data_IF_808220368713
#
_entry.id   IF_808220368713
#
_cell.length_a   1.000
_cell.length_b   1.000
_cell.length_c   1.000
_cell.angle_alpha   90.00
_cell.angle_beta   90.00
_cell.angle_gamma   90.00
#
_symmetry.space_group_name_H-M   'P 1'
#
loop_
_entity.id
_entity.type
_entity.pdbx_description
1 polymer ?
2 non-polymer ?
3 non-polymer ?
4 water ?
#
# COMPACT_ATOMS: atom_id res chain seq x y z
N UNK A 7 11.19 14.35 -25.31
CA UNK A 7 9.89 14.91 -24.98
C UNK A 7 8.99 13.94 -24.20
N UNK A 8 8.84 12.70 -24.67
CA UNK A 8 8.12 11.71 -23.86
C UNK A 8 8.85 11.44 -22.54
N UNK A 9 10.18 11.38 -22.58
CA UNK A 9 10.94 11.16 -21.35
C UNK A 9 10.73 12.28 -20.34
N UNK A 10 10.66 13.50 -20.85
CA UNK A 10 10.47 14.68 -19.99
C UNK A 10 9.08 14.71 -19.40
N UNK A 11 8.09 14.46 -20.26
CA UNK A 11 6.70 14.41 -19.82
C UNK A 11 6.52 13.32 -18.78
N UNK A 12 7.14 12.17 -19.02
CA UNK A 12 7.07 11.04 -18.09
C UNK A 12 7.65 11.37 -16.72
N UNK A 13 8.86 11.94 -16.70
CA UNK A 13 9.48 12.32 -15.43
C UNK A 13 8.62 13.34 -14.70
N UNK A 14 8.03 14.28 -15.45
CA UNK A 14 7.17 15.31 -14.85
C UNK A 14 5.91 14.72 -14.22
N UNK A 15 5.21 13.86 -14.96
CA UNK A 15 3.97 13.27 -14.50
C UNK A 15 4.14 12.37 -13.27
N UNK A 16 5.22 11.59 -13.25
CA UNK A 16 5.44 10.64 -12.17
C UNK A 16 5.77 11.33 -10.84
N UNK A 17 6.13 12.61 -10.90
CA UNK A 17 6.43 13.40 -9.71
C UNK A 17 5.18 14.03 -9.09
N UNK A 18 4.08 14.02 -9.85
CA UNK A 18 2.87 14.75 -9.44
C UNK A 18 1.92 13.94 -8.54
N UNK A 19 1.15 14.65 -7.72
CA UNK A 19 0.12 14.02 -6.91
C UNK A 19 -1.18 13.97 -7.68
N UNK A 20 -2.10 13.13 -7.23
CA UNK A 20 -3.45 13.02 -7.79
C UNK A 20 -4.06 14.41 -7.89
N UNK A 21 -3.93 15.17 -6.81
CA UNK A 21 -4.46 16.52 -6.74
C UNK A 21 -3.95 17.39 -7.89
N UNK A 22 -2.65 17.31 -8.17
CA UNK A 22 -2.04 18.06 -9.27
C UNK A 22 -2.49 17.54 -10.63
N UNK A 23 -2.45 16.22 -10.78
CA UNK A 23 -2.84 15.58 -12.06
C UNK A 23 -4.26 15.93 -12.45
N UNK A 24 -5.16 15.95 -11.47
CA UNK A 24 -6.58 16.18 -11.74
C UNK A 24 -6.86 17.52 -12.39
N UNK A 25 -5.93 18.47 -12.23
CA UNK A 25 -6.11 19.79 -12.80
C UNK A 25 -5.84 19.84 -14.31
N UNK A 26 -5.11 18.84 -14.82
CA UNK A 26 -4.81 18.79 -16.25
C UNK A 26 -5.55 17.70 -17.03
N UNK A 27 -6.37 16.91 -16.34
CA UNK A 27 -7.15 15.86 -17.03
C UNK A 27 -7.94 16.46 -18.20
N UNK A 28 -7.92 15.76 -19.32
CA UNK A 28 -8.63 16.19 -20.51
C UNK A 28 -10.04 15.64 -20.54
N UNK A 29 -10.26 14.60 -19.72
CA UNK A 29 -11.55 13.94 -19.64
C UNK A 29 -11.94 13.75 -18.18
N UNK A 30 -13.19 13.34 -17.96
CA UNK A 30 -13.66 12.98 -16.63
C UNK A 30 -12.94 11.70 -16.20
N UNK A 31 -13.06 11.32 -14.94
CA UNK A 31 -12.32 10.18 -14.40
C UNK A 31 -13.12 9.46 -13.33
N UNK A 32 -12.76 8.21 -13.05
CA UNK A 32 -13.40 7.43 -12.00
C UNK A 32 -12.38 7.17 -10.90
N UNK A 33 -12.56 7.77 -9.71
CA UNK A 33 -11.61 7.53 -8.62
C UNK A 33 -11.70 6.11 -8.05
N UNK A 34 -10.57 5.57 -7.57
CA UNK A 34 -10.52 4.22 -7.03
C UNK A 34 -11.50 4.03 -5.86
N UNK A 35 -11.68 5.07 -5.05
CA UNK A 35 -12.56 4.96 -3.88
C UNK A 35 -14.05 4.90 -4.24
N UNK A 36 -14.37 5.09 -5.51
CA UNK A 36 -15.76 4.98 -5.96
C UNK A 36 -16.04 3.57 -6.47
N UNK A 37 -14.99 2.78 -6.59
CA UNK A 37 -15.09 1.40 -7.08
C UNK A 37 -15.18 0.40 -5.93
N UNK A 38 -16.31 -0.29 -5.82
CA UNK A 38 -16.51 -1.24 -4.72
C UNK A 38 -15.67 -2.50 -4.87
N UNK A 39 -15.11 -2.97 -3.77
CA UNK A 39 -14.52 -4.30 -3.76
C UNK A 39 -15.67 -5.29 -3.93
N UNK A 40 -15.35 -6.53 -4.27
CA UNK A 40 -16.38 -7.55 -4.42
C UNK A 40 -17.10 -7.74 -3.09
N UNK A 41 -16.33 -7.63 -2.00
CA UNK A 41 -16.85 -7.75 -0.63
C UNK A 41 -17.98 -6.77 -0.35
N UNK A 42 -17.88 -5.55 -0.87
CA UNK A 42 -18.86 -4.51 -0.60
C UNK A 42 -20.12 -4.63 -1.48
N UNK A 43 -19.92 -5.02 -2.73
CA UNK A 43 -21.00 -5.09 -3.71
C UNK A 43 -22.03 -6.17 -3.34
N UNK A 44 -21.58 -7.16 -2.57
CA UNK A 44 -22.42 -8.29 -2.18
C UNK A 44 -23.08 -8.09 -0.82
N UNK A 45 -22.85 -6.94 -0.21
CA UNK A 45 -23.34 -6.68 1.14
C UNK A 45 -24.87 -6.68 1.23
N UNK A 46 -25.53 -6.39 0.11
CA UNK A 46 -26.98 -6.33 0.08
C UNK A 46 -27.63 -7.68 -0.13
N UNK A 47 -26.82 -8.73 -0.19
CA UNK A 47 -27.32 -10.09 -0.30
C UNK A 47 -27.70 -10.65 1.05
N UNK A 54 -23.58 -26.67 -1.69
CA UNK A 54 -22.33 -26.68 -0.93
C UNK A 54 -21.22 -27.49 -1.64
N UNK A 55 -20.01 -27.47 -1.10
CA UNK A 55 -18.85 -28.04 -1.80
C UNK A 55 -17.96 -28.88 -0.89
N UNK A 56 -16.93 -29.50 -1.47
CA UNK A 56 -15.88 -30.13 -0.67
C UNK A 56 -15.08 -29.07 0.10
N UNK A 57 -14.30 -29.53 1.07
CA UNK A 57 -13.44 -28.65 1.86
C UNK A 57 -12.39 -29.46 2.60
N UNK A 63 -8.23 -19.13 1.09
CA UNK A 63 -8.10 -17.71 1.40
C UNK A 63 -9.30 -16.91 0.93
N UNK A 64 -9.84 -16.06 1.80
CA UNK A 64 -10.78 -15.05 1.35
C UNK A 64 -9.97 -13.96 0.67
N UNK A 65 -10.31 -13.64 -0.57
CA UNK A 65 -9.57 -12.64 -1.34
C UNK A 65 -10.52 -11.56 -1.88
N UNK A 66 -11.76 -11.55 -1.35
CA UNK A 66 -12.82 -10.69 -1.87
C UNK A 66 -12.57 -9.19 -1.64
N UNK A 67 -11.71 -8.89 -0.70
CA UNK A 67 -11.34 -7.50 -0.41
C UNK A 67 -10.43 -6.94 -1.49
N UNK A 68 -9.74 -7.83 -2.19
CA UNK A 68 -8.64 -7.44 -3.06
C UNK A 68 -9.07 -7.29 -4.52
N UNK A 69 -10.29 -7.72 -4.84
CA UNK A 69 -10.76 -7.70 -6.23
C UNK A 69 -12.03 -6.87 -6.43
N UNK A 70 -12.22 -6.38 -7.65
CA UNK A 70 -13.44 -5.68 -8.02
C UNK A 70 -13.84 -6.14 -9.40
N UNK A 71 -15.14 -6.18 -9.64
CA UNK A 71 -15.68 -6.38 -10.98
C UNK A 71 -16.28 -5.04 -11.39
N UNK A 72 -15.82 -4.50 -12.51
CA UNK A 72 -16.23 -3.18 -12.92
C UNK A 72 -16.58 -3.19 -14.40
N UNK A 73 -17.76 -2.67 -14.76
CA UNK A 73 -18.13 -2.60 -16.17
C UNK A 73 -18.00 -1.18 -16.67
N UNK A 74 -17.12 -0.97 -17.65
CA UNK A 74 -17.01 0.33 -18.28
C UNK A 74 -15.72 0.53 -19.04
N UNK A 75 -15.49 1.79 -19.44
CA UNK A 75 -14.29 2.21 -20.17
C UNK A 75 -13.08 2.24 -19.25
N UNK A 76 -12.08 1.42 -19.56
CA UNK A 76 -10.92 1.28 -18.70
C UNK A 76 -10.11 2.58 -18.65
N UNK A 77 -10.22 3.39 -19.70
CA UNK A 77 -9.38 4.59 -19.79
C UNK A 77 -9.80 5.70 -18.83
N UNK A 78 -10.98 5.54 -18.21
CA UNK A 78 -11.46 6.51 -17.25
C UNK A 78 -10.93 6.23 -15.85
N UNK A 79 -10.41 5.02 -15.61
CA UNK A 79 -10.03 4.61 -14.24
C UNK A 79 -8.78 5.31 -13.70
N UNK A 80 -8.93 5.91 -12.53
CA UNK A 80 -7.81 6.55 -11.84
C UNK A 80 -7.17 5.52 -10.90
N UNK A 81 -6.29 4.72 -11.46
CA UNK A 81 -5.63 3.64 -10.74
C UNK A 81 -4.14 3.74 -11.05
N UNK A 82 -3.30 2.98 -10.35
CA UNK A 82 -1.87 3.06 -10.60
C UNK A 82 -1.51 2.55 -12.02
N UNK A 83 -2.25 1.55 -12.49
CA UNK A 83 -1.96 0.99 -13.81
C UNK A 83 -3.20 0.43 -14.46
N UNK A 84 -3.35 0.68 -15.76
CA UNK A 84 -4.29 -0.10 -16.56
C UNK A 84 -3.51 -1.00 -17.50
N UNK A 85 -4.12 -2.12 -17.87
CA UNK A 85 -3.49 -3.09 -18.74
C UNK A 85 -4.09 -2.98 -20.12
N UNK A 86 -3.23 -3.01 -21.11
CA UNK A 86 -3.63 -2.88 -22.52
C UNK A 86 -3.54 -4.24 -23.17
N UNK A 87 -4.62 -4.62 -23.87
CA UNK A 87 -4.62 -5.80 -24.76
C UNK A 87 -3.99 -5.41 -26.09
N UNK A 88 -2.66 -5.46 -26.14
CA UNK A 88 -1.90 -4.89 -27.23
C UNK A 88 -1.64 -5.91 -28.33
N UNK A 89 -0.91 -5.49 -29.35
CA UNK A 89 -0.38 -6.44 -30.30
C UNK A 89 1.14 -6.44 -30.22
N UNK A 90 1.75 -7.37 -30.95
CA UNK A 90 3.19 -7.58 -30.89
C UNK A 90 4.02 -6.32 -31.17
N UNK A 91 3.50 -5.41 -31.98
CA UNK A 91 4.25 -4.20 -32.32
C UNK A 91 4.27 -3.17 -31.20
N UNK A 92 3.26 -3.24 -30.33
CA UNK A 92 3.00 -2.24 -29.29
C UNK A 92 2.68 -0.83 -29.81
N UNK A 93 2.35 -0.71 -31.08
CA UNK A 93 2.16 0.62 -31.66
C UNK A 93 0.70 1.10 -31.72
N UNK A 94 -0.22 0.28 -31.24
CA UNK A 94 -1.63 0.66 -31.21
C UNK A 94 -2.47 -0.18 -32.13
N UNK A 95 -3.74 0.18 -32.24
CA UNK A 95 -4.67 -0.57 -33.06
C UNK A 95 -6.10 -0.18 -32.79
N UNK A 96 -6.95 -1.18 -32.70
CA UNK A 96 -8.36 -0.96 -32.46
C UNK A 96 -8.73 -1.43 -31.08
N UNK A 97 -10.03 -1.58 -30.82
CA UNK A 97 -10.50 -2.09 -29.55
C UNK A 97 -9.94 -1.30 -28.38
N UNK A 98 -9.61 -2.00 -27.30
CA UNK A 98 -9.16 -1.30 -26.11
C UNK A 98 -7.80 -0.61 -26.33
N UNK A 99 -6.94 -1.22 -27.14
CA UNK A 99 -5.66 -0.64 -27.52
C UNK A 99 -5.86 0.74 -28.16
N UNK A 100 -6.73 0.82 -29.14
CA UNK A 100 -7.03 2.09 -29.77
C UNK A 100 -7.56 3.14 -28.80
N UNK A 101 -8.44 2.70 -27.89
CA UNK A 101 -8.99 3.60 -26.86
C UNK A 101 -7.89 4.11 -25.96
N UNK A 102 -7.01 3.22 -25.52
CA UNK A 102 -5.92 3.60 -24.62
C UNK A 102 -4.99 4.61 -25.31
N UNK A 103 -4.62 4.35 -26.56
CA UNK A 103 -3.77 5.31 -27.25
C UNK A 103 -4.41 6.67 -27.47
N UNK A 104 -5.70 6.70 -27.81
CA UNK A 104 -6.37 7.98 -28.01
C UNK A 104 -6.43 8.75 -26.71
N UNK A 105 -6.75 8.06 -25.63
CA UNK A 105 -6.91 8.71 -24.34
C UNK A 105 -5.57 9.15 -23.76
N UNK A 106 -4.50 8.42 -24.07
CA UNK A 106 -3.20 8.75 -23.48
C UNK A 106 -2.51 9.89 -24.24
N UNK A 107 -2.83 10.05 -25.52
CA UNK A 107 -2.16 11.04 -26.34
C UNK A 107 -0.91 10.48 -27.02
N UNK A 108 -0.31 11.26 -27.92
CA UNK A 108 0.80 10.79 -28.75
C UNK A 108 2.10 10.42 -28.02
N UNK A 109 2.29 10.88 -26.79
CA UNK A 109 3.46 10.44 -26.02
C UNK A 109 3.46 8.93 -25.77
N UNK A 110 2.28 8.31 -25.74
CA UNK A 110 2.23 6.88 -25.48
C UNK A 110 2.85 6.12 -26.65
N UNK A 111 2.45 6.47 -27.87
CA UNK A 111 3.04 5.89 -29.06
C UNK A 111 4.56 6.13 -29.09
N UNK A 112 4.98 7.35 -28.73
CA UNK A 112 6.41 7.65 -28.72
C UNK A 112 7.19 6.74 -27.77
N UNK A 113 6.70 6.55 -26.56
CA UNK A 113 7.40 5.66 -25.63
C UNK A 113 7.37 4.22 -26.15
N UNK A 114 6.24 3.81 -26.73
CA UNK A 114 6.11 2.46 -27.26
C UNK A 114 7.07 2.23 -28.43
N UNK A 115 7.31 3.28 -29.20
CA UNK A 115 8.28 3.20 -30.32
C UNK A 115 9.71 3.00 -29.85
N UNK A 116 9.95 3.17 -28.55
CA UNK A 116 11.28 2.98 -28.00
C UNK A 116 11.44 1.56 -27.43
N UNK A 117 10.35 0.79 -27.42
CA UNK A 117 10.28 -0.51 -26.72
C UNK A 117 10.57 -1.79 -27.53
N UNK A 118 10.55 -1.69 -28.85
CA UNK A 118 10.82 -2.84 -29.73
C UNK A 118 9.87 -4.04 -29.61
N UNK A 119 8.59 -3.75 -29.40
CA UNK A 119 7.57 -4.77 -29.47
C UNK A 119 7.44 -5.60 -28.21
N UNK A 120 6.61 -6.63 -28.28
CA UNK A 120 6.35 -7.47 -27.13
C UNK A 120 5.92 -8.87 -27.58
N UNK A 121 6.41 -9.90 -26.91
CA UNK A 121 6.06 -11.28 -27.23
C UNK A 121 4.73 -11.68 -26.60
N UNK A 122 4.10 -12.67 -27.24
CA UNK A 122 2.85 -13.22 -26.72
C UNK A 122 3.06 -13.68 -25.29
N UNK A 123 2.19 -13.25 -24.38
CA UNK A 123 2.29 -13.65 -23.00
C UNK A 123 3.32 -12.89 -22.18
N UNK A 124 4.00 -11.92 -22.79
CA UNK A 124 4.91 -11.02 -22.08
C UNK A 124 4.22 -9.68 -21.85
N UNK A 125 4.85 -8.81 -21.07
CA UNK A 125 4.31 -7.48 -20.83
C UNK A 125 5.43 -6.46 -20.71
N UNK A 126 5.10 -5.19 -21.01
CA UNK A 126 6.03 -4.07 -20.89
C UNK A 126 5.27 -2.93 -20.28
N UNK A 127 5.95 -2.08 -19.52
CA UNK A 127 5.27 -0.99 -18.84
C UNK A 127 5.68 0.37 -19.37
N UNK A 128 4.72 1.28 -19.51
CA UNK A 128 5.01 2.65 -19.92
C UNK A 128 4.28 3.63 -19.02
N UNK A 129 4.61 4.91 -19.16
CA UNK A 129 3.81 5.97 -18.53
C UNK A 129 2.41 6.01 -19.18
N UNK A 130 1.42 6.50 -18.42
CA UNK A 130 0.06 6.63 -18.92
C UNK A 130 -0.26 7.96 -19.57
N UNK A 131 0.65 8.93 -19.44
CA UNK A 131 0.49 10.26 -20.05
C UNK A 131 -0.86 10.92 -19.72
N UNK A 132 -1.69 11.22 -20.73
CA UNK A 132 -2.95 11.92 -20.49
C UNK A 132 -3.95 11.10 -19.66
N UNK A 133 -3.73 9.80 -19.55
CA UNK A 133 -4.64 8.94 -18.78
C UNK A 133 -4.56 9.28 -17.31
N UNK A 134 -5.70 9.18 -16.60
CA UNK A 134 -5.60 9.25 -15.14
C UNK A 134 -4.74 8.11 -14.55
N UNK A 135 -4.70 6.96 -15.21
CA UNK A 135 -3.79 5.88 -14.83
C UNK A 135 -2.32 6.31 -14.91
N UNK A 136 -1.57 6.01 -13.86
CA UNK A 136 -0.17 6.41 -13.78
C UNK A 136 0.66 5.69 -14.84
N UNK A 137 0.37 4.40 -15.02
CA UNK A 137 1.11 3.56 -15.94
C UNK A 137 0.16 2.78 -16.84
N UNK A 138 0.66 2.40 -18.01
CA UNK A 138 0.02 1.37 -18.83
C UNK A 138 0.91 0.16 -18.90
N UNK A 139 0.35 -1.01 -18.59
CA UNK A 139 1.08 -2.26 -18.75
C UNK A 139 0.54 -2.90 -20.02
N UNK A 140 1.40 -3.03 -21.03
CA UNK A 140 0.98 -3.57 -22.31
C UNK A 140 1.32 -5.05 -22.37
N UNK A 141 0.34 -5.88 -22.74
CA UNK A 141 0.57 -7.30 -22.85
C UNK A 141 -0.07 -7.81 -24.14
N UNK A 142 0.47 -8.89 -24.70
CA UNK A 142 -0.03 -9.38 -25.99
C UNK A 142 -0.66 -10.74 -25.79
N UNK A 143 -1.99 -10.80 -25.96
CA UNK A 143 -2.70 -12.04 -25.76
C UNK A 143 -2.50 -12.98 -26.93
N UNK A 144 -2.79 -14.26 -26.72
CA UNK A 144 -2.76 -15.24 -27.80
C UNK A 144 -3.89 -14.99 -28.79
N UNK A 145 -3.67 -15.43 -30.02
CA UNK A 145 -4.68 -15.34 -31.08
C UNK A 145 -5.36 -16.69 -31.29
N UNK A 146 -6.69 -16.69 -31.22
CA UNK A 146 -7.44 -17.91 -31.41
C UNK A 146 -8.11 -17.84 -32.76
N UNK A 147 -7.70 -18.69 -33.68
CA UNK A 147 -8.34 -18.77 -34.99
C UNK A 147 -9.15 -20.05 -35.06
N UNK A 148 -10.18 -20.16 -34.24
CA UNK A 148 -11.09 -21.29 -34.32
C UNK A 148 -11.03 -22.26 -33.14
N UNK A 149 -9.87 -22.32 -32.48
CA UNK A 149 -9.69 -23.21 -31.34
C UNK A 149 -8.59 -22.66 -30.43
N UNK A 150 -8.53 -23.17 -29.20
CA UNK A 150 -7.53 -22.75 -28.22
C UNK A 150 -6.80 -23.95 -27.64
N UNK A 151 -6.50 -24.92 -28.49
CA UNK A 151 -5.88 -26.17 -28.06
C UNK A 151 -4.38 -26.23 -28.35
N UNK A 152 -3.78 -25.08 -28.65
CA UNK A 152 -2.33 -24.99 -28.75
C UNK A 152 -1.76 -24.49 -27.44
N UNK A 153 -0.93 -23.46 -27.48
CA UNK A 153 -0.37 -22.86 -26.29
C UNK A 153 -1.31 -21.80 -25.70
N UNK A 154 -2.49 -21.65 -26.32
CA UNK A 154 -3.40 -20.55 -26.01
C UNK A 154 -3.71 -20.32 -24.54
N UNK A 155 -4.07 -21.38 -23.82
CA UNK A 155 -4.48 -21.21 -22.43
C UNK A 155 -3.33 -20.74 -21.55
N UNK A 156 -2.15 -21.33 -21.75
CA UNK A 156 -0.97 -20.93 -20.99
C UNK A 156 -0.51 -19.54 -21.40
N UNK A 157 -0.60 -19.23 -22.69
CA UNK A 157 -0.24 -17.90 -23.18
C UNK A 157 -1.12 -16.81 -22.54
N UNK A 158 -2.43 -17.06 -22.46
CA UNK A 158 -3.31 -16.07 -21.85
C UNK A 158 -3.01 -15.92 -20.36
N UNK A 159 -2.76 -17.04 -19.69
CA UNK A 159 -2.38 -16.99 -18.29
C UNK A 159 -1.09 -16.18 -18.13
N UNK A 160 -0.15 -16.38 -19.05
CA UNK A 160 1.12 -15.64 -19.01
C UNK A 160 0.94 -14.12 -19.10
N UNK A 161 -0.02 -13.67 -19.90
CA UNK A 161 -0.34 -12.24 -19.95
C UNK A 161 -0.65 -11.67 -18.58
N UNK A 162 -1.49 -12.37 -17.84
CA UNK A 162 -1.88 -11.91 -16.52
C UNK A 162 -0.70 -12.03 -15.57
N UNK A 163 0.06 -13.12 -15.64
CA UNK A 163 1.21 -13.29 -14.75
C UNK A 163 2.29 -12.24 -15.03
N UNK A 164 2.56 -11.98 -16.30
CA UNK A 164 3.60 -11.04 -16.69
C UNK A 164 3.23 -9.63 -16.28
N UNK A 165 1.94 -9.32 -16.41
CA UNK A 165 1.42 -8.02 -15.98
C UNK A 165 1.58 -7.86 -14.47
N UNK A 166 1.24 -8.91 -13.72
CA UNK A 166 1.34 -8.88 -12.27
C UNK A 166 2.79 -8.80 -11.78
N UNK A 167 3.71 -9.39 -12.52
CA UNK A 167 5.14 -9.22 -12.23
C UNK A 167 5.55 -7.76 -12.29
N UNK A 168 5.07 -7.05 -13.32
CA UNK A 168 5.37 -5.63 -13.46
C UNK A 168 4.66 -4.81 -12.38
N UNK A 169 3.47 -5.26 -11.98
CA UNK A 169 2.73 -4.62 -10.91
C UNK A 169 3.58 -4.61 -9.64
N UNK A 170 4.15 -5.77 -9.34
CA UNK A 170 4.97 -5.93 -8.15
C UNK A 170 6.27 -5.14 -8.26
N UNK A 171 6.91 -5.21 -9.43
CA UNK A 171 8.21 -4.55 -9.60
C UNK A 171 8.11 -3.03 -9.56
N UNK A 172 6.95 -2.51 -9.93
CA UNK A 172 6.79 -1.06 -10.05
C UNK A 172 5.96 -0.46 -8.93
N UNK A 173 5.80 -1.24 -7.85
CA UNK A 173 5.12 -0.79 -6.65
C UNK A 173 3.71 -0.26 -6.93
N UNK A 174 3.03 -0.92 -7.86
CA UNK A 174 1.68 -0.57 -8.24
C UNK A 174 0.69 -1.23 -7.29
N UNK A 175 -0.23 -0.44 -6.73
CA UNK A 175 -1.14 -0.98 -5.71
C UNK A 175 -2.59 -1.12 -6.18
N UNK A 176 -2.87 -0.57 -7.36
CA UNK A 176 -4.17 -0.79 -7.98
C UNK A 176 -3.97 -0.98 -9.48
N UNK A 177 -4.58 -2.03 -10.03
CA UNK A 177 -4.42 -2.30 -11.45
C UNK A 177 -5.76 -2.80 -12.02
N UNK A 178 -6.07 -2.40 -13.25
CA UNK A 178 -7.25 -2.88 -13.96
C UNK A 178 -6.89 -3.66 -15.23
N UNK A 179 -7.58 -4.78 -15.44
CA UNK A 179 -7.41 -5.63 -16.62
C UNK A 179 -8.65 -5.59 -17.46
N UNK A 180 -8.48 -5.45 -18.78
CA UNK A 180 -9.57 -5.69 -19.72
C UNK A 180 -9.65 -7.18 -20.04
N UNK A 181 -10.64 -7.57 -20.84
CA UNK A 181 -10.80 -8.97 -21.20
C UNK A 181 -9.88 -9.36 -22.35
N UNK A 182 -8.60 -9.48 -22.03
CA UNK A 182 -7.54 -9.75 -23.02
C UNK A 182 -7.88 -10.93 -23.91
N UNK A 183 -7.64 -10.74 -25.21
CA UNK A 183 -7.79 -11.77 -26.25
C UNK A 183 -9.21 -12.11 -26.66
N UNK A 184 -10.23 -11.58 -25.97
CA UNK A 184 -11.60 -12.01 -26.27
C UNK A 184 -12.31 -11.15 -27.31
N UNK A 185 -11.60 -10.14 -27.80
CA UNK A 185 -12.10 -9.30 -28.89
C UNK A 185 -11.71 -9.87 -30.24
N UNK A 186 -10.96 -9.10 -31.03
CA UNK A 186 -10.62 -9.61 -32.36
C UNK A 186 -9.67 -10.81 -32.28
N UNK A 187 -8.98 -11.00 -31.16
CA UNK A 187 -8.14 -12.19 -31.04
C UNK A 187 -8.92 -13.47 -30.77
N UNK A 188 -10.24 -13.35 -30.56
CA UNK A 188 -11.14 -14.48 -30.71
C UNK A 188 -11.20 -15.57 -29.65
N UNK A 189 -10.59 -15.32 -28.49
CA UNK A 189 -10.61 -16.31 -27.41
C UNK A 189 -12.04 -16.40 -26.84
N UNK A 190 -12.56 -17.62 -26.70
CA UNK A 190 -13.93 -17.74 -26.16
C UNK A 190 -14.05 -17.15 -24.76
N UNK A 191 -15.17 -16.45 -24.51
CA UNK A 191 -15.28 -15.61 -23.32
C UNK A 191 -15.23 -16.35 -21.98
N UNK A 192 -15.92 -17.48 -21.88
CA UNK A 192 -15.96 -18.21 -20.61
C UNK A 192 -14.60 -18.80 -20.22
N UNK A 193 -13.93 -19.52 -21.14
CA UNK A 193 -12.60 -20.04 -20.78
C UNK A 193 -11.59 -18.94 -20.48
N UNK A 194 -11.71 -17.80 -21.15
CA UNK A 194 -10.83 -16.67 -20.88
C UNK A 194 -11.06 -16.14 -19.47
N UNK A 195 -12.32 -16.06 -19.06
CA UNK A 195 -12.64 -15.59 -17.72
C UNK A 195 -12.09 -16.55 -16.68
N UNK A 196 -12.22 -17.85 -16.93
CA UNK A 196 -11.70 -18.86 -15.99
C UNK A 196 -10.20 -18.67 -15.80
N UNK A 197 -9.49 -18.44 -16.90
CA UNK A 197 -8.05 -18.25 -16.85
C UNK A 197 -7.66 -16.97 -16.11
N UNK A 198 -8.34 -15.87 -16.42
CA UNK A 198 -8.07 -14.59 -15.77
C UNK A 198 -8.28 -14.67 -14.25
N UNK A 199 -9.42 -15.23 -13.87
CA UNK A 199 -9.76 -15.33 -12.44
C UNK A 199 -8.83 -16.28 -11.72
N UNK A 200 -8.57 -17.45 -12.31
CA UNK A 200 -7.69 -18.41 -11.66
C UNK A 200 -6.29 -17.86 -11.49
N UNK A 201 -5.78 -17.19 -12.51
CA UNK A 201 -4.44 -16.62 -12.45
C UNK A 201 -4.33 -15.55 -11.36
N UNK A 202 -5.31 -14.66 -11.29
CA UNK A 202 -5.29 -13.61 -10.27
C UNK A 202 -5.45 -14.23 -8.87
N UNK A 203 -6.32 -15.23 -8.73
CA UNK A 203 -6.51 -15.90 -7.45
C UNK A 203 -5.20 -16.50 -6.94
N UNK A 204 -4.53 -17.27 -7.81
CA UNK A 204 -3.28 -17.92 -7.44
C UNK A 204 -2.17 -16.92 -7.10
N UNK A 205 -2.13 -15.82 -7.83
CA UNK A 205 -1.13 -14.77 -7.56
C UNK A 205 -1.40 -14.12 -6.21
N UNK A 206 -2.68 -13.86 -5.93
CA UNK A 206 -3.07 -13.16 -4.70
C UNK A 206 -2.84 -13.99 -3.45
N UNK A 207 -2.88 -15.32 -3.59
CA UNK A 207 -2.66 -16.19 -2.44
C UNK A 207 -1.26 -15.93 -1.84
N UNK A 208 -0.34 -15.54 -2.71
CA UNK A 208 1.05 -15.32 -2.31
C UNK A 208 1.38 -13.83 -2.18
N UNK A 209 0.64 -12.98 -2.89
CA UNK A 209 0.95 -11.56 -2.97
C UNK A 209 -0.16 -10.60 -2.53
N UNK A 210 -1.14 -11.05 -1.77
CA UNK A 210 -2.28 -10.17 -1.48
C UNK A 210 -1.93 -8.87 -0.74
N UNK A 211 -0.87 -8.89 0.06
CA UNK A 211 -0.42 -7.67 0.71
C UNK A 211 0.26 -6.68 -0.24
N UNK A 212 0.56 -7.11 -1.47
CA UNK A 212 1.27 -6.28 -2.42
C UNK A 212 0.38 -5.25 -3.13
N UNK A 213 -0.92 -5.47 -3.08
CA UNK A 213 -1.86 -4.57 -3.76
C UNK A 213 -3.06 -4.24 -2.89
N UNK A 214 -3.72 -3.14 -3.21
CA UNK A 214 -5.00 -2.78 -2.61
C UNK A 214 -6.16 -3.33 -3.45
N UNK A 215 -6.05 -3.26 -4.77
CA UNK A 215 -7.12 -3.76 -5.62
C UNK A 215 -6.65 -4.23 -7.00
N UNK A 216 -7.21 -5.36 -7.42
CA UNK A 216 -7.12 -5.78 -8.82
C UNK A 216 -8.54 -5.68 -9.36
N UNK A 217 -8.70 -4.91 -10.44
CA UNK A 217 -10.01 -4.65 -11.01
C UNK A 217 -10.17 -5.38 -12.32
N UNK A 218 -11.19 -6.22 -12.42
CA UNK A 218 -11.57 -6.77 -13.72
C UNK A 218 -12.52 -5.81 -14.38
N UNK A 219 -11.99 -5.08 -15.37
CA UNK A 219 -12.78 -4.11 -16.12
C UNK A 219 -13.35 -4.80 -17.36
N UNK A 220 -14.58 -5.27 -17.25
CA UNK A 220 -15.26 -5.85 -18.39
C UNK A 220 -15.90 -4.69 -19.14
N UNK A 221 -16.15 -4.89 -20.43
CA UNK A 221 -16.69 -3.84 -21.28
C UNK A 221 -18.06 -4.26 -21.77
N UNK A 222 -18.14 -5.49 -22.27
CA UNK A 222 -19.39 -6.00 -22.83
C UNK A 222 -20.27 -6.62 -21.76
N UNK A 223 -21.59 -6.56 -21.98
CA UNK A 223 -22.52 -7.15 -21.06
C UNK A 223 -22.27 -8.66 -20.94
N UNK A 224 -21.89 -9.31 -22.04
CA UNK A 224 -21.64 -10.75 -22.00
C UNK A 224 -20.54 -11.11 -21.00
N UNK A 225 -19.45 -10.35 -21.02
CA UNK A 225 -18.37 -10.62 -20.09
C UNK A 225 -18.75 -10.29 -18.66
N UNK A 226 -19.53 -9.23 -18.47
CA UNK A 226 -20.00 -8.87 -17.13
C UNK A 226 -20.75 -10.04 -16.51
N UNK A 227 -21.70 -10.59 -17.27
CA UNK A 227 -22.53 -11.70 -16.79
C UNK A 227 -21.68 -12.92 -16.44
N UNK A 228 -20.66 -13.17 -17.25
CA UNK A 228 -19.77 -14.31 -17.03
C UNK A 228 -18.95 -14.14 -15.77
N UNK A 229 -18.28 -13.00 -15.65
CA UNK A 229 -17.45 -12.71 -14.49
C UNK A 229 -18.27 -12.74 -13.20
N UNK A 230 -19.46 -12.16 -13.23
CA UNK A 230 -20.28 -12.06 -12.03
C UNK A 230 -20.64 -13.42 -11.45
N UNK A 231 -20.86 -14.40 -12.32
CA UNK A 231 -21.21 -15.76 -11.88
C UNK A 231 -20.01 -16.53 -11.32
N UNK A 232 -18.82 -16.02 -11.55
CA UNK A 232 -17.60 -16.76 -11.22
C UNK A 232 -16.80 -16.19 -10.06
N UNK A 233 -17.07 -14.93 -9.70
CA UNK A 233 -16.29 -14.25 -8.67
C UNK A 233 -16.27 -14.98 -7.33
N UNK A 234 -17.42 -15.50 -6.91
CA UNK A 234 -17.50 -16.19 -5.62
C UNK A 234 -16.74 -17.51 -5.58
N UNK A 235 -16.83 -18.29 -6.65
CA UNK A 235 -16.17 -19.59 -6.67
C UNK A 235 -14.66 -19.43 -6.65
N UNK A 236 -14.18 -18.25 -7.04
CA UNK A 236 -12.75 -17.98 -7.04
C UNK A 236 -12.25 -17.25 -5.81
N UNK A 237 -13.03 -16.33 -5.25
CA UNK A 237 -12.45 -15.46 -4.22
C UNK A 237 -13.09 -15.57 -2.84
N UNK A 238 -14.34 -16.01 -2.80
CA UNK A 238 -15.06 -16.15 -1.54
C UNK A 238 -14.94 -17.54 -0.94
N UNK B 7 -10.16 -14.61 25.88
CA UNK B 7 -10.90 -13.38 25.63
C UNK B 7 -10.12 -12.38 24.77
N UNK B 8 -8.86 -12.11 25.10
CA UNK B 8 -8.06 -11.23 24.25
C UNK B 8 -7.80 -11.83 22.87
N UNK B 9 -7.59 -13.14 22.80
CA UNK B 9 -7.36 -13.79 21.52
C UNK B 9 -8.56 -13.64 20.59
N UNK B 10 -9.76 -13.80 21.16
CA UNK B 10 -11.01 -13.66 20.41
C UNK B 10 -11.27 -12.23 19.96
N UNK B 11 -11.08 -11.29 20.88
CA UNK B 11 -11.26 -9.89 20.55
C UNK B 11 -10.27 -9.47 19.46
N UNK B 12 -9.04 -9.95 19.56
CA UNK B 12 -8.01 -9.63 18.57
C UNK B 12 -8.38 -10.16 17.18
N UNK B 13 -8.82 -11.42 17.14
CA UNK B 13 -9.26 -12.01 15.89
C UNK B 13 -10.41 -11.22 15.28
N UNK B 14 -11.35 -10.80 16.12
CA UNK B 14 -12.51 -10.03 15.70
C UNK B 14 -12.11 -8.68 15.10
N UNK B 15 -11.24 -7.97 15.81
CA UNK B 15 -10.86 -6.63 15.41
C UNK B 15 -10.07 -6.60 14.11
N UNK B 16 -9.17 -7.57 13.93
CA UNK B 16 -8.27 -7.54 12.79
C UNK B 16 -8.99 -7.84 11.48
N UNK B 17 -10.19 -8.45 11.58
CA UNK B 17 -11.01 -8.76 10.41
C UNK B 17 -11.85 -7.57 9.96
N UNK B 18 -11.97 -6.58 10.83
CA UNK B 18 -12.87 -5.45 10.58
C UNK B 18 -12.25 -4.39 9.70
N UNK B 19 -13.10 -3.76 8.88
CA UNK B 19 -12.69 -2.62 8.06
C UNK B 19 -12.69 -1.36 8.91
N UNK B 20 -12.08 -0.32 8.36
CA UNK B 20 -12.00 0.99 9.00
C UNK B 20 -13.39 1.53 9.33
N UNK B 21 -14.32 1.36 8.40
CA UNK B 21 -15.68 1.84 8.61
C UNK B 21 -16.34 1.13 9.78
N UNK B 22 -16.12 -0.18 9.86
CA UNK B 22 -16.67 -0.97 10.93
C UNK B 22 -16.02 -0.62 12.27
N UNK B 23 -14.70 -0.45 12.25
CA UNK B 23 -13.96 -0.11 13.46
C UNK B 23 -14.40 1.25 14.02
N UNK B 24 -14.62 2.21 13.13
CA UNK B 24 -14.99 3.56 13.55
C UNK B 24 -16.28 3.62 14.35
N UNK B 25 -17.23 2.76 13.98
CA UNK B 25 -18.52 2.72 14.69
C UNK B 25 -18.38 2.29 16.14
N UNK B 26 -17.27 1.62 16.48
CA UNK B 26 -17.05 1.12 17.84
C UNK B 26 -16.09 1.96 18.68
N UNK B 27 -15.47 2.98 18.07
CA UNK B 27 -14.53 3.83 18.79
C UNK B 27 -15.22 4.49 19.98
N UNK B 28 -14.51 4.52 21.10
CA UNK B 28 -14.97 5.17 22.32
C UNK B 28 -14.62 6.65 22.36
N UNK B 29 -13.59 7.02 21.60
CA UNK B 29 -13.07 8.39 21.63
C UNK B 29 -12.92 8.97 20.23
N UNK B 30 -12.65 10.28 20.17
CA UNK B 30 -12.40 10.92 18.88
C UNK B 30 -11.16 10.32 18.27
N UNK B 31 -10.99 10.48 16.97
CA UNK B 31 -9.80 9.95 16.33
C UNK B 31 -9.32 10.95 15.29
N UNK B 32 -8.07 10.78 14.89
CA UNK B 32 -7.48 11.59 13.83
C UNK B 32 -7.12 10.65 12.68
N UNK B 33 -7.82 10.80 11.54
CA UNK B 33 -7.57 9.94 10.38
C UNK B 33 -6.25 10.31 9.71
N UNK B 34 -5.61 9.31 9.11
CA UNK B 34 -4.32 9.51 8.46
C UNK B 34 -4.39 10.61 7.40
N UNK B 35 -5.51 10.70 6.71
CA UNK B 35 -5.67 11.69 5.63
C UNK B 35 -5.64 13.15 6.11
N UNK B 36 -5.80 13.36 7.41
CA UNK B 36 -5.82 14.70 7.99
C UNK B 36 -4.43 15.11 8.49
N UNK B 37 -3.49 14.18 8.42
CA UNK B 37 -2.12 14.45 8.82
C UNK B 37 -1.33 14.71 7.54
N UNK B 38 -0.80 15.92 7.42
CA UNK B 38 -0.05 16.28 6.22
C UNK B 38 1.31 15.61 6.23
N UNK B 39 1.77 15.21 5.04
CA UNK B 39 3.14 14.72 4.91
C UNK B 39 4.01 15.94 5.09
N UNK B 40 5.30 15.75 5.35
CA UNK B 40 6.20 16.88 5.48
C UNK B 40 6.28 17.68 4.17
N UNK B 41 6.15 16.96 3.05
CA UNK B 41 6.13 17.60 1.72
C UNK B 41 4.96 18.57 1.59
N UNK B 42 3.78 18.16 2.04
CA UNK B 42 2.61 19.04 2.04
C UNK B 42 2.78 20.21 2.98
N UNK B 43 3.28 19.91 4.18
CA UNK B 43 3.50 20.93 5.20
C UNK B 43 4.48 21.99 4.69
N UNK B 44 5.45 21.54 3.89
CA UNK B 44 6.45 22.43 3.31
C UNK B 44 6.04 22.87 1.92
N UNK B 58 25.60 18.49 -3.80
CA UNK B 58 26.84 17.76 -4.00
C UNK B 58 26.75 16.80 -5.19
N UNK B 59 27.68 15.86 -5.24
CA UNK B 59 27.61 14.78 -6.21
C UNK B 59 26.77 13.64 -5.65
N UNK B 60 26.37 13.77 -4.39
CA UNK B 60 25.59 12.74 -3.73
C UNK B 60 24.20 12.60 -4.33
N UNK B 61 23.83 11.36 -4.63
CA UNK B 61 22.50 11.05 -5.14
C UNK B 61 21.61 10.73 -3.94
N UNK B 62 20.50 11.44 -3.81
CA UNK B 62 19.65 11.33 -2.64
C UNK B 62 18.22 10.95 -3.00
N UNK B 63 17.63 10.03 -2.24
CA UNK B 63 16.21 9.71 -2.39
C UNK B 63 15.38 10.80 -1.70
N UNK B 64 14.33 11.25 -2.37
CA UNK B 64 13.41 12.18 -1.72
C UNK B 64 12.40 11.40 -0.90
N UNK B 65 12.29 11.71 0.39
CA UNK B 65 11.45 10.93 1.30
C UNK B 65 10.41 11.79 2.01
N UNK B 66 10.27 13.04 1.60
CA UNK B 66 9.41 13.99 2.31
C UNK B 66 7.93 13.63 2.26
N UNK B 67 7.54 12.80 1.29
CA UNK B 67 6.16 12.35 1.18
C UNK B 67 5.87 11.21 2.17
N UNK B 68 6.92 10.62 2.72
CA UNK B 68 6.78 9.39 3.50
C UNK B 68 6.82 9.65 5.00
N UNK B 69 7.05 10.90 5.39
CA UNK B 69 7.15 11.25 6.80
C UNK B 69 6.22 12.40 7.16
N UNK B 70 5.80 12.44 8.42
CA UNK B 70 5.00 13.54 8.96
C UNK B 70 5.52 13.89 10.36
N UNK B 71 5.32 15.14 10.76
CA UNK B 71 5.55 15.56 12.14
C UNK B 71 4.21 15.97 12.73
N UNK B 72 3.82 15.33 13.83
CA UNK B 72 2.53 15.56 14.46
C UNK B 72 2.75 15.80 15.93
N UNK B 73 2.20 16.89 16.46
CA UNK B 73 2.27 17.12 17.89
C UNK B 73 0.92 16.83 18.53
N UNK B 74 0.90 15.86 19.44
CA UNK B 74 -0.31 15.55 20.17
C UNK B 74 -0.28 14.14 20.76
N UNK B 75 -1.43 13.72 21.25
CA UNK B 75 -1.59 12.42 21.91
C UNK B 75 -1.53 11.33 20.84
N UNK B 76 -0.53 10.45 20.95
CA UNK B 76 -0.36 9.37 19.99
C UNK B 76 -1.59 8.46 19.93
N UNK B 77 -2.34 8.40 21.03
CA UNK B 77 -3.45 7.44 21.12
C UNK B 77 -4.65 7.80 20.25
N UNK B 78 -4.68 9.04 19.76
CA UNK B 78 -5.76 9.46 18.88
C UNK B 78 -5.53 9.07 17.43
N UNK B 79 -4.31 8.65 17.08
CA UNK B 79 -3.97 8.46 15.66
C UNK B 79 -4.57 7.19 15.06
N UNK B 80 -5.28 7.34 13.96
CA UNK B 80 -5.86 6.20 13.26
C UNK B 80 -4.87 5.76 12.19
N UNK B 81 -3.95 4.90 12.61
CA UNK B 81 -2.88 4.41 11.76
C UNK B 81 -2.80 2.90 11.96
N UNK B 82 -2.05 2.21 11.10
CA UNK B 82 -1.91 0.76 11.27
C UNK B 82 -1.23 0.38 12.59
N UNK B 83 -0.26 1.18 13.03
CA UNK B 83 0.44 0.88 14.28
C UNK B 83 0.91 2.13 14.99
N UNK B 84 0.79 2.12 16.32
CA UNK B 84 1.51 3.11 17.12
C UNK B 84 2.58 2.39 17.91
N UNK B 85 3.67 3.10 18.19
CA UNK B 85 4.79 2.53 18.93
C UNK B 85 4.75 3.01 20.36
N UNK B 86 4.96 2.07 21.29
CA UNK B 86 4.94 2.36 22.71
C UNK B 86 6.34 2.38 23.26
N UNK B 87 6.68 3.43 24.01
CA UNK B 87 7.94 3.49 24.75
C UNK B 87 7.76 2.71 26.05
N UNK B 88 7.96 1.40 25.95
CA UNK B 88 7.57 0.48 27.02
C UNK B 88 8.71 0.25 28.00
N UNK B 89 8.45 -0.55 29.03
CA UNK B 89 9.54 -1.06 29.84
C UNK B 89 9.67 -2.56 29.64
N UNK B 90 10.75 -3.11 30.19
CA UNK B 90 11.12 -4.50 30.00
C UNK B 90 10.03 -5.51 30.35
N UNK B 91 9.14 -5.17 31.28
CA UNK B 91 8.06 -6.09 31.66
C UNK B 91 6.93 -6.14 30.62
N UNK B 92 6.84 -5.09 29.79
CA UNK B 92 5.70 -4.83 28.89
C UNK B 92 4.34 -4.69 29.59
N UNK B 93 4.31 -4.46 30.89
CA UNK B 93 3.02 -4.49 31.59
C UNK B 93 2.38 -3.12 31.78
N UNK B 94 3.05 -2.08 31.31
CA UNK B 94 2.53 -0.73 31.44
C UNK B 94 3.35 0.13 32.38
N UNK B 95 2.82 1.31 32.67
CA UNK B 95 3.60 2.29 33.41
C UNK B 95 3.00 3.68 33.34
N UNK B 96 3.88 4.68 33.24
CA UNK B 96 3.45 6.06 33.19
C UNK B 96 3.75 6.56 31.81
N UNK B 97 3.73 7.89 31.65
CA UNK B 97 4.08 8.47 30.36
C UNK B 97 3.23 7.95 29.22
N UNK B 98 3.84 7.80 28.07
CA UNK B 98 3.08 7.39 26.89
C UNK B 98 2.59 5.93 27.04
N UNK B 99 3.36 5.11 27.73
CA UNK B 99 2.99 3.72 28.03
C UNK B 99 1.66 3.69 28.81
N UNK B 100 1.55 4.49 29.85
CA UNK B 100 0.31 4.56 30.61
C UNK B 100 -0.85 5.05 29.76
N UNK B 101 -0.58 6.02 28.89
CA UNK B 101 -1.62 6.54 28.02
C UNK B 101 -2.12 5.47 27.06
N UNK B 102 -1.19 4.73 26.48
CA UNK B 102 -1.54 3.68 25.53
C UNK B 102 -2.37 2.58 26.20
N UNK B 103 -1.99 2.17 27.40
CA UNK B 103 -2.75 1.13 28.09
C UNK B 103 -4.15 1.58 28.49
N UNK B 104 -4.28 2.81 28.96
CA UNK B 104 -5.60 3.33 29.31
C UNK B 104 -6.50 3.41 28.10
N UNK B 105 -5.95 3.89 26.99
CA UNK B 105 -6.73 4.05 25.77
C UNK B 105 -7.09 2.71 25.12
N UNK B 106 -6.20 1.73 25.21
CA UNK B 106 -6.45 0.43 24.58
C UNK B 106 -7.40 -0.48 25.37
N UNK B 107 -7.45 -0.26 26.68
CA UNK B 107 -8.25 -1.10 27.56
C UNK B 107 -7.50 -2.32 28.07
N UNK B 108 -8.15 -3.08 28.96
CA UNK B 108 -7.51 -4.20 29.68
C UNK B 108 -7.01 -5.35 28.79
N UNK B 109 -7.55 -5.50 27.58
CA UNK B 109 -7.05 -6.57 26.71
C UNK B 109 -5.59 -6.38 26.32
N UNK B 110 -5.10 -5.15 26.31
CA UNK B 110 -3.71 -4.91 25.92
C UNK B 110 -2.79 -5.51 26.98
N UNK B 111 -3.05 -5.19 28.24
CA UNK B 111 -2.31 -5.79 29.35
C UNK B 111 -2.37 -7.31 29.29
N UNK B 112 -3.55 -7.86 28.99
CA UNK B 112 -3.70 -9.32 28.89
C UNK B 112 -2.79 -9.91 27.81
N UNK B 113 -2.79 -9.32 26.61
CA UNK B 113 -1.93 -9.84 25.56
C UNK B 113 -0.46 -9.64 25.94
N UNK B 114 -0.14 -8.49 26.54
CA UNK B 114 1.24 -8.21 26.95
C UNK B 114 1.74 -9.22 27.98
N UNK B 115 0.86 -9.64 28.87
CA UNK B 115 1.24 -10.62 29.90
C UNK B 115 1.69 -11.93 29.24
N UNK B 116 1.08 -12.28 28.12
CA UNK B 116 1.41 -13.52 27.41
C UNK B 116 2.76 -13.45 26.65
N UNK B 117 3.35 -12.26 26.58
CA UNK B 117 4.56 -12.04 25.78
C UNK B 117 5.89 -12.21 26.54
N UNK B 118 5.82 -12.30 27.86
CA UNK B 118 7.02 -12.52 28.68
C UNK B 118 8.11 -11.46 28.55
N UNK B 119 7.71 -10.20 28.50
CA UNK B 119 8.66 -9.11 28.54
C UNK B 119 9.34 -8.82 27.23
N UNK B 120 10.30 -7.90 27.25
CA UNK B 120 10.99 -7.45 26.04
C UNK B 120 12.34 -6.86 26.42
N UNK B 121 13.37 -7.17 25.65
CA UNK B 121 14.70 -6.62 25.94
C UNK B 121 14.89 -5.21 25.37
N UNK B 122 15.78 -4.45 26.00
CA UNK B 122 16.18 -3.14 25.52
C UNK B 122 16.58 -3.22 24.05
N UNK B 123 16.06 -2.31 23.24
CA UNK B 123 16.42 -2.25 21.84
C UNK B 123 15.70 -3.28 20.99
N UNK B 124 14.77 -4.02 21.59
CA UNK B 124 13.98 -5.01 20.86
C UNK B 124 12.53 -4.57 20.86
N UNK B 125 11.70 -5.26 20.09
CA UNK B 125 10.30 -4.88 19.98
C UNK B 125 9.38 -6.08 19.86
N UNK B 126 8.13 -5.91 20.30
CA UNK B 126 7.10 -6.94 20.14
C UNK B 126 5.80 -6.29 19.72
N UNK B 127 4.95 -7.02 19.00
CA UNK B 127 3.72 -6.44 18.46
C UNK B 127 2.48 -7.07 19.08
N UNK B 128 1.50 -6.23 19.39
CA UNK B 128 0.20 -6.70 19.87
C UNK B 128 -0.94 -6.01 19.10
N UNK B 129 -2.15 -6.50 19.32
CA UNK B 129 -3.34 -5.78 18.87
C UNK B 129 -3.48 -4.45 19.63
N UNK B 130 -4.15 -3.47 19.05
CA UNK B 130 -4.36 -2.19 19.71
C UNK B 130 -5.69 -2.07 20.44
N UNK B 131 -6.57 -3.07 20.28
CA UNK B 131 -7.84 -3.13 21.01
C UNK B 131 -8.67 -1.84 20.87
N UNK B 132 -8.94 -1.14 21.97
CA UNK B 132 -9.82 0.04 21.88
C UNK B 132 -9.20 1.20 21.11
N UNK B 133 -7.91 1.14 20.84
CA UNK B 133 -7.24 2.21 20.09
C UNK B 133 -7.72 2.23 18.66
N UNK B 134 -7.72 3.42 18.04
CA UNK B 134 -7.95 3.44 16.59
C UNK B 134 -6.83 2.73 15.84
N UNK B 135 -5.62 2.72 16.41
CA UNK B 135 -4.50 2.00 15.79
C UNK B 135 -4.75 0.50 15.78
N UNK B 136 -4.45 -0.16 14.66
CA UNK B 136 -4.71 -1.60 14.56
C UNK B 136 -3.77 -2.39 15.47
N UNK B 137 -2.52 -1.95 15.54
CA UNK B 137 -1.50 -2.64 16.33
C UNK B 137 -0.79 -1.66 17.24
N UNK B 138 -0.20 -2.19 18.32
CA UNK B 138 0.80 -1.46 19.10
C UNK B 138 2.11 -2.24 18.99
N UNK B 139 3.17 -1.54 18.63
CA UNK B 139 4.50 -2.12 18.64
C UNK B 139 5.21 -1.60 19.89
N UNK B 140 5.52 -2.51 20.81
CA UNK B 140 6.14 -2.12 22.08
C UNK B 140 7.64 -2.28 21.95
N UNK B 141 8.38 -1.22 22.27
CA UNK B 141 9.83 -1.29 22.25
C UNK B 141 10.36 -0.72 23.56
N UNK B 142 11.52 -1.19 24.00
CA UNK B 142 12.06 -0.80 25.29
C UNK B 142 13.29 0.04 25.05
N UNK B 143 13.19 1.34 25.35
CA UNK B 143 14.33 2.22 25.15
C UNK B 143 15.43 2.03 26.18
N UNK B 144 16.65 2.47 25.86
CA UNK B 144 17.72 2.47 26.86
C UNK B 144 17.44 3.46 27.98
N UNK B 145 18.03 3.17 29.14
CA UNK B 145 17.95 4.04 30.31
C UNK B 145 19.24 4.84 30.47
N UNK B 146 19.09 6.16 30.56
CA UNK B 146 20.25 7.04 30.75
C UNK B 146 20.09 7.77 32.07
N UNK B 147 20.75 7.27 33.11
CA UNK B 147 20.68 7.89 34.42
C UNK B 147 21.64 9.06 34.53
N UNK B 148 22.66 9.04 33.67
CA UNK B 148 23.62 10.12 33.59
C UNK B 148 23.88 10.42 32.13
N UNK B 149 25.15 10.59 31.78
CA UNK B 149 25.53 10.91 30.41
C UNK B 149 25.31 9.71 29.51
N UNK B 150 24.81 9.96 28.30
CA UNK B 150 24.70 8.88 27.33
C UNK B 150 26.06 8.54 26.74
N UNK B 151 26.21 7.30 26.31
CA UNK B 151 27.40 6.83 25.63
C UNK B 151 27.00 5.99 24.41
N UNK B 152 27.98 5.37 23.75
CA UNK B 152 27.73 4.58 22.57
C UNK B 152 26.71 3.47 22.75
N UNK B 153 26.66 2.90 23.95
CA UNK B 153 25.69 1.83 24.19
C UNK B 153 24.24 2.38 24.18
N UNK B 154 24.01 3.54 24.79
CA UNK B 154 22.66 4.13 24.74
C UNK B 154 22.27 4.45 23.31
N UNK B 155 23.22 4.97 22.53
CA UNK B 155 22.95 5.40 21.17
C UNK B 155 22.61 4.22 20.28
N UNK B 156 23.35 3.12 20.43
CA UNK B 156 23.10 1.92 19.67
C UNK B 156 21.75 1.31 20.05
N UNK B 157 21.49 1.26 21.35
CA UNK B 157 20.23 0.73 21.87
C UNK B 157 19.02 1.50 21.35
N UNK B 158 19.10 2.82 21.39
CA UNK B 158 17.99 3.63 20.87
C UNK B 158 17.77 3.41 19.37
N UNK B 159 18.85 3.39 18.59
CA UNK B 159 18.71 3.08 17.17
C UNK B 159 18.04 1.73 16.99
N UNK B 160 18.44 0.78 17.82
CA UNK B 160 17.89 -0.57 17.72
C UNK B 160 16.38 -0.64 18.01
N UNK B 161 15.90 0.21 18.91
CA UNK B 161 14.46 0.33 19.13
C UNK B 161 13.72 0.71 17.86
N UNK B 162 14.24 1.71 17.16
CA UNK B 162 13.61 2.14 15.93
C UNK B 162 13.72 1.04 14.86
N UNK B 163 14.88 0.42 14.76
CA UNK B 163 15.11 -0.63 13.75
C UNK B 163 14.22 -1.86 13.99
N UNK B 164 14.16 -2.32 15.24
CA UNK B 164 13.38 -3.51 15.55
C UNK B 164 11.89 -3.22 15.37
N UNK B 165 11.48 -1.99 15.63
CA UNK B 165 10.08 -1.60 15.44
C UNK B 165 9.76 -1.60 13.94
N UNK B 166 10.66 -1.04 13.13
CA UNK B 166 10.45 -0.99 11.69
C UNK B 166 10.49 -2.39 11.08
N UNK B 167 11.25 -3.29 11.69
CA UNK B 167 11.25 -4.68 11.23
C UNK B 167 9.85 -5.30 11.36
N UNK B 168 9.19 -5.04 12.49
CA UNK B 168 7.83 -5.50 12.70
C UNK B 168 6.83 -4.80 11.77
N UNK B 169 7.09 -3.55 11.45
CA UNK B 169 6.26 -2.80 10.52
C UNK B 169 6.25 -3.54 9.18
N UNK B 170 7.45 -3.93 8.75
CA UNK B 170 7.57 -4.62 7.46
C UNK B 170 6.96 -6.02 7.49
N UNK B 171 7.24 -6.77 8.55
CA UNK B 171 6.78 -8.15 8.66
C UNK B 171 5.27 -8.25 8.81
N UNK B 172 4.64 -7.18 9.30
CA UNK B 172 3.21 -7.21 9.56
C UNK B 172 2.40 -6.37 8.58
N UNK B 173 3.03 -6.01 7.47
CA UNK B 173 2.33 -5.32 6.38
C UNK B 173 1.67 -4.03 6.86
N UNK B 174 2.35 -3.36 7.77
CA UNK B 174 1.89 -2.10 8.32
C UNK B 174 2.31 -0.95 7.41
N UNK B 175 1.35 -0.12 7.00
CA UNK B 175 1.66 0.93 6.03
C UNK B 175 1.70 2.34 6.64
N UNK B 176 1.22 2.45 7.87
CA UNK B 176 1.37 3.71 8.58
C UNK B 176 1.70 3.43 10.04
N UNK B 177 2.71 4.14 10.54
CA UNK B 177 3.18 3.91 11.91
C UNK B 177 3.59 5.23 12.53
N UNK B 178 3.31 5.40 13.83
CA UNK B 178 3.69 6.60 14.56
C UNK B 178 4.60 6.25 15.73
N UNK B 179 5.68 7.01 15.88
CA UNK B 179 6.64 6.84 16.98
C UNK B 179 6.57 8.01 17.92
N UNK B 180 6.58 7.73 19.24
CA UNK B 180 6.80 8.76 20.26
C UNK B 180 8.29 8.98 20.45
N UNK B 181 8.65 9.94 21.30
CA UNK B 181 10.07 10.26 21.51
C UNK B 181 10.67 9.33 22.55
N UNK B 182 10.90 8.09 22.12
CA UNK B 182 11.37 7.00 22.99
C UNK B 182 12.59 7.41 23.79
N UNK B 183 12.55 7.06 25.08
CA UNK B 183 13.66 7.25 26.04
C UNK B 183 13.88 8.67 26.54
N UNK B 184 13.16 9.65 26.02
CA UNK B 184 13.43 11.06 26.37
C UNK B 184 12.62 11.55 27.57
N UNK B 185 11.77 10.68 28.10
CA UNK B 185 11.01 10.98 29.31
C UNK B 185 11.74 10.57 30.56
N UNK B 186 11.13 9.72 31.37
CA UNK B 186 11.82 9.31 32.59
C UNK B 186 13.11 8.52 32.29
N UNK B 187 13.25 7.94 31.10
CA UNK B 187 14.51 7.26 30.79
C UNK B 187 15.69 8.19 30.48
N UNK B 188 15.43 9.50 30.40
CA UNK B 188 16.49 10.50 30.49
C UNK B 188 17.42 10.75 29.32
N UNK B 189 17.06 10.28 28.13
CA UNK B 189 17.89 10.50 26.95
C UNK B 189 17.73 11.94 26.52
N UNK B 190 18.86 12.63 26.29
CA UNK B 190 18.76 14.03 25.89
C UNK B 190 17.97 14.22 24.59
N UNK B 191 17.11 15.24 24.53
CA UNK B 191 16.19 15.40 23.42
C UNK B 191 16.83 15.51 22.03
N UNK B 192 17.83 16.37 21.89
CA UNK B 192 18.44 16.54 20.58
C UNK B 192 19.14 15.28 20.05
N UNK B 193 20.02 14.66 20.87
CA UNK B 193 20.67 13.45 20.36
C UNK B 193 19.67 12.34 20.05
N UNK B 194 18.60 12.23 20.83
CA UNK B 194 17.57 11.24 20.53
C UNK B 194 16.92 11.51 19.18
N UNK B 195 16.61 12.77 18.90
CA UNK B 195 15.97 13.13 17.64
C UNK B 195 16.85 12.78 16.45
N UNK B 196 18.14 13.04 16.57
CA UNK B 196 19.11 12.71 15.52
C UNK B 196 19.09 11.22 15.21
N UNK B 197 19.04 10.41 16.25
CA UNK B 197 19.06 8.96 16.08
C UNK B 197 17.75 8.48 15.48
N UNK B 198 16.63 9.00 15.97
CA UNK B 198 15.32 8.64 15.43
C UNK B 198 15.23 8.97 13.95
N UNK B 199 15.57 10.20 13.60
CA UNK B 199 15.50 10.66 12.21
C UNK B 199 16.48 9.93 11.30
N UNK B 200 17.70 9.74 11.76
CA UNK B 200 18.67 9.03 10.94
C UNK B 200 18.23 7.59 10.67
N UNK B 201 17.76 6.93 11.72
CA UNK B 201 17.36 5.54 11.61
C UNK B 201 16.18 5.36 10.67
N UNK B 202 15.20 6.25 10.79
CA UNK B 202 14.05 6.21 9.89
C UNK B 202 14.45 6.55 8.45
N UNK B 203 15.34 7.54 8.30
CA UNK B 203 15.84 7.90 6.97
C UNK B 203 16.48 6.71 6.26
N UNK B 204 17.37 6.01 6.97
CA UNK B 204 18.08 4.89 6.36
C UNK B 204 17.14 3.74 6.05
N UNK B 205 16.19 3.47 6.94
CA UNK B 205 15.23 2.42 6.67
C UNK B 205 14.39 2.79 5.45
N UNK B 206 13.97 4.04 5.35
CA UNK B 206 13.15 4.46 4.21
C UNK B 206 13.94 4.44 2.91
N UNK B 207 15.22 4.78 2.95
CA UNK B 207 16.05 4.75 1.74
C UNK B 207 15.92 3.39 1.05
N UNK B 208 15.87 2.32 1.85
CA UNK B 208 15.71 0.96 1.35
C UNK B 208 14.26 0.50 1.23
N UNK B 209 13.40 0.96 2.13
CA UNK B 209 12.05 0.42 2.24
C UNK B 209 10.89 1.38 2.00
N UNK B 210 11.12 2.52 1.37
CA UNK B 210 10.05 3.53 1.28
C UNK B 210 8.77 3.06 0.55
N UNK B 211 8.89 2.09 -0.35
CA UNK B 211 7.71 1.59 -1.01
C UNK B 211 6.87 0.69 -0.09
N UNK B 212 7.38 0.39 1.11
CA UNK B 212 6.71 -0.53 2.02
C UNK B 212 5.70 0.18 2.90
N UNK B 213 5.76 1.50 2.94
CA UNK B 213 4.84 2.28 3.76
C UNK B 213 4.28 3.50 3.04
N UNK B 214 3.17 4.01 3.57
CA UNK B 214 2.62 5.29 3.15
C UNK B 214 3.12 6.43 4.04
N UNK B 215 3.28 6.16 5.34
CA UNK B 215 3.70 7.22 6.23
C UNK B 215 4.31 6.71 7.53
N UNK B 216 5.42 7.34 7.91
CA UNK B 216 6.00 7.24 9.25
C UNK B 216 5.81 8.60 9.91
N UNK B 217 5.11 8.60 11.05
CA UNK B 217 4.78 9.81 11.75
C UNK B 217 5.63 9.95 13.01
N UNK B 218 6.33 11.06 13.13
CA UNK B 218 7.01 11.39 14.37
C UNK B 218 5.99 12.13 15.21
N UNK B 219 5.52 11.44 16.25
CA UNK B 219 4.53 11.99 17.15
C UNK B 219 5.24 12.56 18.36
N UNK B 220 5.43 13.88 18.35
CA UNK B 220 6.05 14.54 19.48
C UNK B 220 4.94 14.99 20.42
N UNK B 221 5.28 15.22 21.68
CA UNK B 221 4.29 15.58 22.67
C UNK B 221 4.65 16.93 23.30
N UNK B 222 5.88 17.05 23.76
CA UNK B 222 6.37 18.29 24.37
C UNK B 222 6.78 19.29 23.30
N UNK B 223 6.62 20.57 23.62
CA UNK B 223 6.97 21.63 22.69
C UNK B 223 8.47 21.59 22.37
N UNK B 224 9.29 21.26 23.37
CA UNK B 224 10.73 21.16 23.14
C UNK B 224 11.06 20.16 22.00
N UNK B 225 10.42 19.00 21.99
CA UNK B 225 10.61 18.04 20.91
C UNK B 225 10.01 18.48 19.59
N UNK B 226 8.86 19.17 19.63
CA UNK B 226 8.33 19.74 18.41
C UNK B 226 9.34 20.66 17.75
N UNK B 227 9.92 21.56 18.53
CA UNK B 227 10.86 22.54 18.01
C UNK B 227 12.08 21.85 17.41
N UNK B 228 12.58 20.84 18.13
CA UNK B 228 13.76 20.10 17.68
C UNK B 228 13.51 19.35 16.37
N UNK B 229 12.40 18.63 16.29
CA UNK B 229 12.08 17.89 15.07
C UNK B 229 11.80 18.81 13.90
N UNK B 230 11.11 19.92 14.16
CA UNK B 230 10.75 20.86 13.10
C UNK B 230 12.03 21.37 12.43
N UNK B 231 13.03 21.65 13.24
CA UNK B 231 14.33 22.16 12.76
C UNK B 231 15.07 21.16 11.89
N UNK B 232 14.96 19.88 12.24
CA UNK B 232 15.78 18.85 11.61
C UNK B 232 15.16 18.12 10.42
N UNK B 233 13.85 18.24 10.22
CA UNK B 233 13.15 17.48 9.17
C UNK B 233 13.71 17.65 7.75
N UNK B 234 14.00 18.88 7.35
CA UNK B 234 14.52 19.10 6.00
C UNK B 234 15.94 18.56 5.85
N UNK B 235 16.75 18.75 6.89
CA UNK B 235 18.11 18.24 6.93
C UNK B 235 18.10 16.75 6.61
N UNK B 236 17.12 16.02 7.13
CA UNK B 236 17.05 14.60 6.90
C UNK B 236 16.27 14.14 5.67
N UNK B 237 15.23 14.87 5.26
CA UNK B 237 14.33 14.27 4.26
C UNK B 237 14.18 14.91 2.88
N UNK B 238 14.63 16.15 2.71
CA UNK B 238 14.44 16.88 1.46
C UNK B 238 15.58 16.66 0.46
X LIG C 1 -12.36 -0.41 -21.95
X LIG C 1 -12.36 -1.70 -21.51
X LIG C 1 -12.49 -2.79 -22.29
X LIG C 1 -12.61 -2.51 -23.59
X LIG C 1 -12.62 -1.20 -24.09
X LIG C 1 -12.49 -0.10 -23.26
X LIG C 1 -12.48 1.26 -23.71
X LIG C 1 -12.78 -1.25 -25.51
X LIG C 1 -12.86 -2.58 -25.80
X LIG C 1 -12.78 -3.33 -24.67
X LIG C 1 -9.77 -6.27 -28.13
X LIG C 1 -7.90 -8.48 -28.21
X LIG C 1 -12.80 -4.78 -24.53
X LIG C 1 -9.51 -4.81 -27.89
X LIG C 1 -6.85 -8.83 -27.20
X LIG C 1 -6.19 -4.47 -31.07
X LIG C 1 -6.35 -4.00 -32.37
X LIG C 1 -13.51 -5.55 -25.58
X LIG C 1 -14.88 -5.48 -25.48
X LIG C 1 -10.30 -6.53 -29.51
X LIG C 1 -8.98 -9.46 -28.43
X LIG C 1 -4.75 -4.67 -30.74
X LIG C 1 -3.89 -3.77 -31.36
X LIG C 1 -12.98 -6.90 -25.28
X LIG C 1 -13.69 -7.49 -24.25
X LIG C 1 -8.41 -7.03 -27.84
X LIG C 1 -4.52 -6.08 -31.10
X LIG C 1 -4.06 -6.15 -32.40
X LIG C 1 -11.58 -6.59 -24.82
X LIG C 1 -11.47 -5.20 -24.61
X LIG C 1 -5.88 -6.73 -30.95
X LIG C 1 -6.83 -5.70 -30.92
X LIG C 1 -10.49 -7.07 -25.77
X LIG C 1 -10.83 -6.84 -27.12
X LIG C 1 -5.94 -7.52 -29.66
X LIG C 1 -7.16 -8.24 -29.60
X LIG D 1 5.53 -4.38 -3.29
X LIG E 1 1.42 10.70 23.20
X LIG E 1 2.64 10.90 22.64
X LIG E 1 3.77 11.10 23.34
X LIG E 1 3.62 11.12 24.67
X LIG E 1 2.38 10.93 25.29
X LIG E 1 1.24 10.72 24.54
X LIG E 1 -0.07 10.52 25.07
X LIG E 1 2.55 11.02 26.70
X LIG E 1 3.88 11.23 26.87
X LIG E 1 4.53 11.32 25.68
X LIG E 1 8.14 8.39 28.58
X LIG E 1 10.57 6.80 28.29
X LIG E 1 5.94 11.51 25.41
X LIG E 1 6.71 7.98 28.44
X LIG E 1 10.98 5.93 27.14
X LIG E 1 7.07 4.43 31.34
X LIG E 1 6.71 4.43 32.68
X LIG E 1 6.74 12.21 26.44
X LIG E 1 6.49 13.57 26.43
X LIG E 1 8.50 8.80 29.98
X LIG E 1 11.43 7.99 28.55
X LIG E 1 7.37 3.05 30.87
X LIG E 1 6.59 2.05 31.45
X LIG E 1 8.10 11.86 26.02
X LIG E 1 8.55 12.71 25.01
X LIG E 1 9.04 7.17 28.10
X LIG E 1 8.82 2.92 31.08
X LIG E 1 9.06 2.40 32.35
X LIG E 1 7.91 10.48 25.44
X LIG E 1 6.53 10.24 25.36
X LIG E 1 9.31 4.33 30.96
X LIG E 1 8.21 5.20 31.10
X LIG E 1 8.60 9.39 26.24
X LIG E 1 8.49 9.59 27.64
X LIG E 1 9.99 4.59 29.62
X LIG E 1 10.52 5.92 29.61
X LIG F 1 5.34 -5.04 2.66
#
# INVERSE_FOLDING_TARGET
GHMKKKVWREEKERLLKMTLEERRKEYLRDYIPLNSILSWKEEMKGKGQNDEENTQETSQVKKSLTEKVSLYRGDITLLEVDAIVNAANASLLGGGGVDGCIHRAAGPCLLAECRNLNGCDTGHAKITCGYDLPAKYVIHTVGPIARGHINGSHKEDLANCYKSSLKLVKENNIRSVAFPCISTGIYGFPNEPAAVIALNTIKEWLAKNHHEVDRIIFCVFLEVDFKIYKKKMNEFFSVD
GHMKKKVWREEKERLLKMTLEERRKEYLRDYIPLNSILSWKEEMKGKGQNDEENTQETSQVKKSLTEKVSLYRGDITLLEVDAIVNAANASLLGGGGVDGCIHRAAGPCLLAECRNLNGCDTGHAKITCGYDLPAKYVIHTVGPIARGHINGSHKEDLANCYKSSLKLVKENNIRSVAFPCISTGIYGFPNEPAAVIALNTIKEWLAKNHHEVDRIIFCVFLEVDFKIYKKKMNEFFSVD
AR6 N1 C2 N3 C4 C5 C6 N6 N7 C8 N9 PA PB C1' O1A O1B C1D O1D C2' O2' O2A O2B C2D O2D C3' O3' O3A C3D O3D C4' O4' C4D O4D C5' O5' C5D O5D
MG MG
AR6 N1 C2 N3 C4 C5 C6 N6 N7 C8 N9 PA PB C1' O1A O1B C1D O1D C2' O2' O2A O2B C2D O2D C3' O3' O3A C3D O3D C4' O4' C4D O4D C5' O5' C5D O5D
MG MG
#
